data_IF_773891272257
#
_entry.id   IF_773891272257
#
_cell.length_a   1.000
_cell.length_b   1.000
_cell.length_c   1.000
_cell.angle_alpha   90.00
_cell.angle_beta   90.00
_cell.angle_gamma   90.00
#
_symmetry.space_group_name_H-M   'P 1'
#
loop_
_entity.id
_entity.type
_entity.pdbx_description
1 polymer ?
#
# COMPACT_ATOMS: atom_id res chain seq x y z
N UNK A 1 -15.38 -16.06 11.85
CA UNK A 1 -13.38 -15.35 11.76
C UNK A 1 -12.72 -16.26 12.43
N UNK A 2 -11.57 -16.67 12.01
CA UNK A 2 -9.97 -17.05 13.00
C UNK A 2 -9.68 -16.33 13.93
N UNK A 3 -9.84 -15.81 15.45
CA UNK A 3 -9.23 -15.18 15.92
C UNK A 3 -7.49 -15.32 15.79
N UNK A 4 -7.17 -15.73 15.49
CA UNK A 4 -5.59 -15.50 14.88
C UNK A 4 -5.08 -15.14 13.81
N UNK A 5 -6.40 -14.31 13.22
CA UNK A 5 -5.57 -13.42 11.79
C UNK A 5 -5.80 -11.94 12.39
N UNK A 6 -4.75 -11.30 11.96
CA UNK A 6 -4.53 -9.80 12.07
C UNK A 6 -4.18 -9.46 10.76
N UNK A 7 -4.47 -7.76 10.94
CA UNK A 7 -3.99 -7.26 9.39
C UNK A 7 -3.22 -6.30 10.29
N UNK A 8 -2.19 -5.87 9.55
CA UNK A 8 -1.53 -4.19 9.71
C UNK A 8 -1.75 -3.66 8.50
N UNK A 9 -2.59 -2.28 8.28
CA UNK A 9 -3.14 -1.49 7.53
C UNK A 9 -1.80 -0.47 7.42
N UNK A 10 -1.20 -0.35 6.59
CA UNK A 10 0.01 0.29 5.95
C UNK A 10 -0.38 1.73 6.01
N UNK A 11 -1.11 3.25 6.32
CA UNK A 11 -1.58 4.22 5.96
C UNK A 11 -0.82 5.81 5.87
N UNK A 12 0.97 5.39 6.09
CA UNK A 12 1.61 6.51 5.99
C UNK A 12 1.97 7.50 4.38
N UNK A 13 1.57 7.27 3.75
CA UNK A 13 2.05 7.62 2.39
C UNK A 13 1.40 8.79 1.91
N UNK A 14 2.09 9.97 1.43
CA UNK A 14 1.20 10.88 1.19
C UNK A 14 0.41 11.09 -0.22
N UNK A 15 1.28 10.27 -1.12
CA UNK A 15 0.99 10.63 -2.52
C UNK A 15 0.98 11.71 -3.18
N UNK A 16 2.00 11.95 -3.52
CA UNK A 16 2.14 13.16 -3.99
C UNK A 16 2.26 13.68 -5.41
N UNK A 17 1.66 12.55 -6.04
CA UNK A 17 1.41 12.61 -7.83
C UNK A 17 -0.06 12.63 -7.81
N UNK A 18 -0.32 12.91 -6.57
CA UNK A 18 -1.99 13.24 -6.96
C UNK A 18 -2.25 14.60 -6.64
N UNK A 19 -1.52 15.43 -6.37
CA UNK A 19 -1.40 16.94 -6.28
C UNK A 19 -2.36 17.58 -7.40
N UNK A 20 -3.27 18.70 -7.50
CA UNK A 20 -3.94 19.20 -5.93
C UNK A 20 -4.75 18.34 -4.97
N UNK A 21 -4.88 17.21 -5.28
CA UNK A 21 -5.91 16.20 -4.93
C UNK A 21 -5.57 15.39 -3.42
N UNK A 22 -4.35 15.24 -3.69
CA UNK A 22 -3.21 14.43 -2.55
C UNK A 22 -2.64 15.87 -1.70
N UNK A 23 -2.99 15.71 -0.76
CA UNK A 23 -1.71 16.75 0.21
C UNK A 23 -0.86 16.10 0.96
N UNK A 24 0.27 16.91 1.79
CA UNK A 24 0.48 16.37 3.37
C UNK A 24 -0.42 16.39 4.45
N UNK A 25 -1.64 17.43 4.41
CA UNK A 25 -2.60 17.44 5.31
C UNK A 25 -3.44 16.30 5.20
N UNK A 26 -3.84 16.16 3.84
CA UNK A 26 -5.33 14.91 3.14
C UNK A 26 -4.35 13.71 2.38
N UNK A 27 -3.88 12.95 2.73
CA UNK A 27 -2.94 11.89 1.98
C UNK A 27 -4.59 11.05 1.01
N UNK A 28 -3.31 10.50 -0.28
CA UNK A 28 -4.60 10.20 -1.29
C UNK A 28 -5.35 8.72 -0.54
N UNK A 29 -4.78 7.88 0.33
CA UNK A 29 -5.55 7.10 1.25
C UNK A 29 -6.62 7.66 1.90
N UNK A 30 -6.97 9.14 2.09
CA UNK A 30 -8.24 9.34 2.73
C UNK A 30 -9.42 9.91 1.84
N UNK A 31 -9.31 9.73 0.15
CA UNK A 31 -9.67 9.99 -0.64
C UNK A 31 -10.68 9.24 -0.96
N UNK A 32 -11.91 9.49 -1.77
CA UNK A 32 -12.66 8.43 -2.69
C UNK A 32 -11.98 8.89 -4.48
N UNK A 33 -11.14 8.05 -4.69
CA UNK A 33 -10.26 8.74 -5.87
C UNK A 33 -11.20 8.32 -7.10
N UNK A 34 -11.85 7.03 -6.92
CA UNK A 34 -12.68 6.73 -8.55
C UNK A 34 -14.50 6.83 -8.44
N UNK A 35 -14.35 7.53 -7.22
CA UNK A 35 -15.38 8.30 -7.31
C UNK A 35 -16.79 6.81 -6.51
N UNK A 36 -16.21 6.06 -5.75
CA UNK A 36 -17.10 4.86 -5.64
C UNK A 36 -17.84 5.19 -4.38
N UNK A 37 -18.13 6.10 -3.66
CA UNK A 37 -18.45 6.54 -2.10
C UNK A 37 -17.33 5.96 -1.09
N UNK A 38 -16.48 5.59 -1.03
CA UNK A 38 -15.90 4.98 0.27
C UNK A 38 -14.00 5.28 -0.14
N UNK A 39 -13.24 5.88 0.47
CA UNK A 39 -12.04 6.63 0.28
C UNK A 39 -11.62 4.84 0.01
N UNK A 40 -9.99 4.93 -0.31
CA UNK A 40 -9.11 3.82 -0.51
C UNK A 40 -9.02 3.57 1.19
N UNK A 41 -8.66 3.50 2.04
CA UNK A 41 -8.75 3.15 3.11
C UNK A 41 -9.85 2.78 3.96
N UNK A 42 -11.13 3.12 3.36
CA UNK A 42 -12.22 2.47 3.92
C UNK A 42 -12.37 1.20 2.96
N UNK A 43 -12.21 1.50 1.36
CA UNK A 43 -12.55 0.13 0.86
C UNK A 43 -11.64 -1.46 1.35
N UNK A 44 -9.82 -0.20 1.45
CA UNK A 44 -9.24 -1.70 2.11
C UNK A 44 -9.38 -2.34 3.67
N UNK A 45 -9.99 -1.60 4.44
CA UNK A 45 -10.30 -2.16 5.81
C UNK A 45 -11.46 -2.55 5.37
N UNK A 46 -12.72 -2.16 4.79
CA UNK A 46 -13.79 -3.42 4.61
C UNK A 46 -13.63 -4.74 4.07
N UNK A 47 -12.61 -4.56 2.79
CA UNK A 47 -11.67 -5.58 2.33
C UNK A 47 -11.51 -6.79 2.96
N UNK A 48 -10.63 -6.22 4.00
CA UNK A 48 -9.74 -7.12 5.40
C UNK A 48 -10.87 -7.29 6.19
N UNK A 49 -11.86 -6.41 6.76
CA UNK A 49 -12.72 -6.94 7.80
C UNK A 49 -13.80 -8.14 7.12
N UNK A 50 -13.41 -8.59 5.73
CA UNK A 50 -14.15 -9.85 5.08
C UNK A 50 -13.88 -11.36 5.84
N UNK A 51 -12.67 -10.86 6.42
CA UNK A 51 -11.41 -12.55 6.64
C UNK A 51 -11.46 -12.32 8.24
N UNK A 52 -10.85 -11.05 8.57
CA UNK A 52 -10.19 -10.51 10.04
C UNK A 52 -11.39 -10.39 10.69
N UNK A 53 -11.37 -10.56 12.01
CA UNK A 53 -11.90 -10.13 12.92
C UNK A 53 -11.05 -7.75 13.37
N UNK A 54 -12.44 -7.03 13.14
CA UNK A 54 -12.22 -5.87 13.15
C UNK A 54 -10.87 -5.51 14.27
N UNK A 55 -11.32 -5.85 15.32
CA UNK A 55 -10.47 -6.03 16.39
C UNK A 55 -8.89 -6.10 16.37
N UNK A 56 -9.07 -6.91 15.64
CA UNK A 56 -7.30 -7.42 14.78
C UNK A 56 -7.12 -6.88 13.98
N UNK A 57 -7.62 -6.05 13.60
CA UNK A 57 -6.79 -4.90 12.31
C UNK A 57 -6.35 -3.42 12.43
N UNK A 58 -4.97 -3.30 12.98
CA UNK A 58 -4.33 -2.40 13.25
C UNK A 58 -3.53 -1.46 11.72
N UNK A 59 -3.96 -0.43 12.45
CA UNK A 59 -3.68 1.12 11.54
C UNK A 59 -2.47 1.51 11.93
N UNK A 60 -1.52 1.48 10.83
CA UNK A 60 -0.23 2.17 11.25
C UNK A 60 -0.25 3.75 10.20
N UNK A 61 0.14 4.41 10.87
CA UNK A 61 -0.18 6.21 10.32
C UNK A 61 0.70 6.80 11.15
N UNK A 62 1.00 8.03 10.49
CA UNK A 62 1.94 9.44 11.34
C UNK A 62 0.78 10.33 12.35
N UNK A 63 1.51 10.10 13.42
CA UNK A 63 0.54 11.13 14.01
C UNK A 63 -0.59 12.01 13.69
N UNK A 64 -0.01 13.04 13.06
CA UNK A 64 -0.98 14.14 12.18
C UNK A 64 -2.09 13.38 11.57
N UNK A 65 -2.18 12.44 11.37
CA UNK A 65 -3.54 11.62 10.56
C UNK A 65 -4.21 10.79 11.78
N UNK A 66 -4.13 10.93 12.53
CA UNK A 66 -5.05 10.06 13.67
C UNK A 66 -6.34 10.59 13.44
N UNK A 67 -6.47 11.50 13.58
CA UNK A 67 -8.09 11.60 13.80
C UNK A 67 -8.99 11.40 12.41
N UNK A 68 -8.04 11.52 11.26
CA UNK A 68 -8.39 11.27 10.04
C UNK A 68 -8.81 9.76 9.75
N UNK A 69 -7.88 8.74 10.21
CA UNK A 69 -8.30 7.67 10.80
C UNK A 69 -9.63 7.12 11.62
N UNK A 70 -10.05 7.74 12.56
CA UNK A 70 -10.73 7.64 13.48
C UNK A 70 -11.90 8.39 12.75
N UNK A 71 -12.21 9.60 12.43
CA UNK A 71 -13.12 10.19 11.31
C UNK A 71 -13.85 9.28 10.45
N UNK A 72 -12.75 8.59 9.42
CA UNK A 72 -13.38 7.56 8.07
C UNK A 72 -13.61 6.07 9.07
N UNK A 73 -12.97 5.61 9.80
CA UNK A 73 -13.37 4.51 10.24
C UNK A 73 -13.72 4.21 11.56
N UNK A 74 -14.78 4.28 12.06
CA UNK A 74 -15.51 5.09 13.27
C UNK A 74 -15.66 3.53 13.85
N UNK A 75 -15.59 2.54 13.72
CA UNK A 75 -15.63 1.13 14.31
C UNK A 75 -13.65 1.09 14.63
N UNK A 76 -13.06 1.84 14.58
CA UNK A 76 -11.61 1.35 14.82
C UNK A 76 -11.35 1.89 15.79
N UNK A 77 -10.98 1.88 17.26
CA UNK A 77 -10.83 2.19 18.46
C UNK A 77 -9.38 2.62 18.56
N UNK A 78 -9.06 3.49 19.09
CA UNK A 78 -7.77 4.00 19.46
C UNK A 78 -6.52 3.45 19.52
N UNK A 79 -6.78 2.50 20.34
CA UNK A 79 -5.74 1.13 20.81
C UNK A 79 -5.27 0.60 19.39
N UNK A 80 -5.91 0.88 18.38
CA UNK A 80 -5.61 -0.17 16.87
C UNK A 80 -4.68 1.03 15.87
N UNK A 81 -4.85 2.31 16.65
CA UNK A 81 -3.91 3.51 15.75
C UNK A 81 -2.95 3.41 15.93
N UNK A 82 -1.45 2.90 15.35
CA UNK A 82 -0.54 2.86 15.83
C UNK A 82 0.09 3.80 15.04
N UNK A 83 0.49 4.98 15.93
CA UNK A 83 1.07 6.18 15.62
C UNK A 83 2.69 6.37 15.68
N UNK A 84 3.59 7.02 14.17
CA UNK A 84 4.77 6.63 14.18
C UNK A 84 5.11 8.13 14.19
N UNK A 85 5.93 8.53 15.22
CA UNK A 85 6.55 9.89 15.29
C UNK A 85 7.37 10.24 14.46
N UNK A 86 7.85 9.59 13.82
CA UNK A 86 9.07 9.79 12.58
C UNK A 86 8.45 9.06 11.40
N UNK A 87 9.28 9.01 10.18
CA UNK A 87 8.71 8.60 9.11
C UNK A 87 9.98 7.35 8.80
N UNK A 88 9.86 6.29 9.13
CA UNK A 88 11.32 5.50 9.25
C UNK A 88 10.96 4.32 7.59
N UNK A 89 10.54 4.16 6.99
CA UNK A 89 10.11 3.38 5.87
C UNK A 89 9.47 2.61 6.50
N UNK A 90 9.18 0.84 6.02
CA UNK A 90 8.50 0.12 6.15
C UNK A 90 8.93 -0.89 7.84
N UNK A 91 10.05 -0.86 7.37
CA UNK A 91 10.81 -2.26 8.11
C UNK A 91 10.18 -2.09 10.12
N UNK A 92 11.00 -0.32 10.61
CA UNK A 92 10.67 -0.20 11.95
C UNK A 92 8.46 -0.44 12.43
N UNK A 93 8.39 0.17 11.53
CA UNK A 93 6.39 -0.05 11.58
C UNK A 93 5.96 -1.34 11.60
N UNK A 94 6.13 -1.79 10.79
CA UNK A 94 6.03 -3.37 10.80
C UNK A 94 6.17 -4.18 12.01
N UNK A 95 7.79 -4.01 12.45
CA UNK A 95 8.46 -4.50 13.18
C UNK A 95 7.01 -4.12 14.54
N UNK A 96 7.29 -3.31 15.26
CA UNK A 96 6.25 -2.33 16.01
C UNK A 96 5.34 -3.14 16.33
N UNK A 97 4.33 -2.85 15.37
CA UNK A 97 2.69 -3.86 15.10
C UNK A 97 3.17 -5.30 15.33
N UNK A 98 4.34 -6.02 14.75
CA UNK A 98 4.61 -7.19 15.01
C UNK A 98 4.95 -7.68 16.55
N UNK A 99 5.20 -6.78 17.40
CA UNK A 99 5.98 -7.34 18.64
C UNK A 99 4.83 -6.85 19.63
N UNK A 100 3.63 -5.83 19.27
CA UNK A 100 2.58 -5.92 20.08
C UNK A 100 1.65 -6.64 19.64
N UNK A 101 1.56 -7.42 18.54
CA UNK A 101 0.29 -8.51 18.12
C UNK A 101 1.61 -9.57 19.25
N UNK A 102 2.35 -9.91 18.96
CA UNK A 102 3.15 -11.01 19.55
C UNK A 102 2.74 -11.26 20.92
N UNK A 103 2.91 -10.06 21.65
CA UNK A 103 2.32 -9.70 23.01
C UNK A 103 1.06 -10.19 23.70
N UNK A 104 0.49 -9.79 22.32
CA UNK A 104 -1.04 -10.11 22.56
C UNK A 104 -1.62 -11.55 22.29
N UNK A 105 -1.24 -11.84 21.14
CA UNK A 105 -1.19 -13.34 20.60
C UNK A 105 -0.03 -13.95 19.94
N UNK A 106 0.74 -14.87 20.72
CA UNK A 106 1.87 -15.43 20.23
C UNK A 106 1.72 -16.62 18.88
N UNK A 107 0.59 -16.53 18.68
CA UNK A 107 0.21 -17.73 17.50
C UNK A 107 -0.50 -16.98 16.54
N UNK A 108 -0.58 -15.69 16.28
CA UNK A 108 -0.98 -14.86 15.45
C UNK A 108 -0.74 -14.99 13.70
N UNK A 109 -1.29 -15.24 12.94
CA UNK A 109 -1.13 -14.64 11.16
C UNK A 109 -1.65 -13.59 10.94
N UNK A 110 -0.44 -13.08 10.31
CA UNK A 110 -0.73 -11.17 10.19
C UNK A 110 -0.52 -11.32 8.48
N UNK A 111 -1.12 -10.48 8.06
CA UNK A 111 -1.36 -9.73 6.78
C UNK A 111 -0.78 -8.13 7.08
N UNK A 112 0.17 -7.95 6.30
CA UNK A 112 1.04 -6.63 6.29
C UNK A 112 -0.01 -5.69 4.62
N UNK A 113 -0.52 -4.70 4.41
CA UNK A 113 -0.97 -4.12 3.64
C UNK A 113 -1.04 -2.96 3.13
N UNK A 114 -0.83 -2.00 2.09
CA UNK A 114 -1.25 -0.84 2.00
C UNK A 114 -2.34 -0.43 1.60
N UNK A 115 -3.01 1.02 2.36
CA UNK A 115 -4.22 1.50 2.41
C UNK A 115 -4.86 2.12 1.43
N UNK A 116 -4.71 2.33 0.05
CA UNK A 116 -4.11 2.74 -1.02
C UNK A 116 -3.90 2.35 -2.14
N UNK A 117 -4.10 0.98 -2.34
CA UNK A 117 -4.56 0.58 -3.75
C UNK A 117 -5.36 -0.35 -3.74
N UNK A 118 -5.91 -0.37 -4.86
CA UNK A 118 -7.44 -0.60 -5.70
C UNK A 118 -7.16 -2.18 -6.04
N UNK A 119 -8.46 -2.46 -5.26
CA UNK A 119 -8.75 -4.53 -5.76
C UNK A 119 -10.20 -4.14 -6.21
N UNK A 120 -10.31 -4.87 -7.08
CA UNK A 120 -11.80 -4.78 -7.21
C UNK A 120 -12.60 -6.60 -6.94
N UNK A 121 -12.17 -7.70 -7.79
CA UNK A 121 -12.71 -8.79 -6.70
C UNK A 121 -11.75 -9.28 -5.17
N UNK A 122 -12.60 -8.47 -4.54
CA UNK A 122 -12.46 -8.64 -3.17
C UNK A 122 -12.73 -10.14 -2.91
N UNK A 123 -13.30 -10.94 -3.37
CA UNK A 123 -13.44 -12.40 -3.33
C UNK A 123 -11.99 -13.08 -3.75
N UNK A 124 -11.75 -12.89 -4.95
CA UNK A 124 -10.43 -13.83 -5.33
C UNK A 124 -9.65 -13.26 -4.29
N UNK A 125 -9.23 -12.01 -3.62
CA UNK A 125 -8.37 -11.66 -2.76
C UNK A 125 -8.39 -12.25 -1.54
N UNK A 126 -9.58 -12.46 -1.32
CA UNK A 126 -9.68 -13.37 0.11
C UNK A 126 -9.48 -14.69 0.03
N UNK A 127 -9.57 -15.26 -0.76
CA UNK A 127 -9.49 -16.94 -0.93
C UNK A 127 -8.01 -16.70 -0.94
N UNK A 128 -7.11 -15.68 -1.80
CA UNK A 128 -6.06 -15.92 -2.15
C UNK A 128 -5.06 -15.41 -0.47
N UNK A 129 -5.38 -14.39 0.38
CA UNK A 129 -5.07 -14.54 1.67
C UNK A 129 -5.50 -15.86 2.86
N UNK A 130 -6.65 -16.43 2.45
CA UNK A 130 -6.52 -17.76 3.21
C UNK A 130 -5.48 -18.66 2.82
N UNK A 131 -4.91 -18.75 1.63
CA UNK A 131 -3.88 -19.48 1.24
C UNK A 131 -2.67 -19.83 1.58
N UNK A 132 -2.59 -17.70 2.17
CA UNK A 132 -1.41 -17.44 2.43
C UNK A 132 -1.11 -18.05 3.89
N UNK A 133 -2.26 -17.50 4.52
CA UNK A 133 -2.45 -17.77 6.21
C UNK A 133 -2.48 -19.54 6.32
N UNK A 134 -3.16 -20.23 5.39
CA UNK A 134 -2.79 -21.82 5.66
C UNK A 134 -1.73 -22.41 5.77
N UNK A 135 -0.61 -22.07 4.26
CA UNK A 135 0.83 -22.18 4.38
C UNK A 135 1.44 -21.74 5.17
N UNK A 136 1.29 -20.31 5.82
CA UNK A 136 2.25 -19.66 6.93
C UNK A 136 1.61 -20.23 8.56
N UNK A 137 0.64 -20.86 8.56
CA UNK A 137 0.34 -21.97 9.41
C UNK A 137 0.65 -22.88 10.04
N UNK A 138 1.88 -23.84 9.09
CA UNK A 138 2.39 -24.83 8.81
C UNK A 138 3.75 -24.29 8.12
N UNK A 139 4.50 -23.62 8.21
CA UNK A 139 5.46 -23.51 7.78
C UNK A 139 6.14 -22.48 8.07
N UNK A 140 7.36 -22.36 8.50
CA UNK A 140 8.10 -20.86 8.67
C UNK A 140 8.48 -19.96 7.59
N UNK A 141 7.87 -19.15 6.99
CA UNK A 141 7.88 -18.54 5.83
C UNK A 141 7.36 -17.61 5.50
N UNK A 142 8.11 -16.18 5.01
CA UNK A 142 7.52 -14.60 4.65
C UNK A 142 6.61 -15.01 3.45
N UNK A 143 5.52 -15.13 3.39
CA UNK A 143 4.49 -14.69 1.95
C UNK A 143 4.27 -13.68 1.52
N UNK A 144 4.33 -13.46 0.37
CA UNK A 144 4.13 -12.19 -0.52
C UNK A 144 3.11 -12.56 -1.39
N UNK A 145 2.59 -11.42 -1.96
CA UNK A 145 1.65 -11.38 -2.79
C UNK A 145 1.60 -11.10 -4.30
N UNK A 146 2.14 -12.07 -5.38
CA UNK A 146 3.14 -11.34 -6.56
C UNK A 146 1.71 -10.92 -7.61
N UNK A 147 1.68 -10.06 -8.37
CA UNK A 147 1.09 -9.70 -9.67
C UNK A 147 2.02 -9.48 -10.88
N UNK A 148 0.94 -10.43 -11.58
CA UNK A 148 1.19 -10.55 -13.26
C UNK A 148 1.71 -9.21 -13.44
N UNK A 149 2.95 -9.06 -13.96
CA UNK A 149 3.24 -7.84 -14.85
C UNK A 149 2.72 -7.91 -16.44
N UNK A 150 2.51 -6.65 -16.35
CA UNK A 150 1.50 -6.48 -18.11
C UNK A 150 2.35 -5.58 -18.77
N UNK A 151 3.28 -4.75 -18.15
CA UNK A 151 4.07 -3.94 -18.80
C UNK A 151 5.42 -3.91 -18.04
N UNK A 152 6.57 -3.47 -18.53
CA UNK A 152 8.18 -3.17 -17.98
C UNK A 152 7.95 -1.43 -17.50
N UNK A 153 7.43 -1.82 -15.77
CA UNK A 153 6.84 -0.94 -14.46
C UNK A 153 8.61 -0.85 -14.31
N UNK A 154 9.02 0.69 -14.40
CA UNK A 154 10.68 0.77 -13.35
C UNK A 154 10.20 1.15 -11.88
N UNK A 155 8.91 1.59 -11.71
CA UNK A 155 8.68 2.06 -9.96
C UNK A 155 8.19 1.26 -9.28
N UNK A 156 7.99 -0.22 -9.78
CA UNK A 156 7.84 -1.16 -8.90
C UNK A 156 8.58 -2.52 -8.52
N UNK A 157 8.85 -2.86 -7.62
CA UNK A 157 10.14 -3.90 -7.14
C UNK A 157 9.45 -5.25 -8.17
N UNK A 158 10.27 -5.95 -8.34
CA UNK A 158 10.40 -7.45 -9.32
C UNK A 158 10.48 -8.46 -8.16
N UNK A 159 9.65 -9.49 -8.07
CA UNK A 159 9.90 -10.92 -7.60
C UNK A 159 10.00 -12.06 -8.65
N UNK A 160 11.33 -12.57 -8.83
CA UNK A 160 11.70 -13.61 -9.41
C UNK A 160 11.48 -14.80 -8.82
N UNK A 161 10.82 -15.66 -9.27
CA UNK A 161 10.31 -17.36 -8.93
C UNK A 161 10.81 -18.25 -9.59
N UNK A 162 10.73 -19.25 -8.86
CA UNK A 162 11.33 -20.95 -9.53
C UNK A 162 9.87 -20.90 -10.41
N UNK A 163 10.54 -21.57 -12.12
CA UNK A 163 9.74 -22.07 -12.91
C UNK A 163 9.18 -23.39 -12.51
N UNK A 164 10.70 -24.08 -12.19
CA UNK A 164 10.12 -25.74 -12.44
C UNK A 164 9.20 -25.66 -10.92
N UNK A 165 9.00 -25.34 -9.94
CA UNK A 165 7.77 -24.91 -8.73
C UNK A 165 6.56 -25.26 -9.43
N UNK A 166 5.94 -26.57 -9.26
CA UNK A 166 4.43 -26.77 -9.87
C UNK A 166 3.40 -26.59 -8.78
N UNK A 167 4.29 -26.13 -7.66
CA UNK A 167 3.00 -26.23 -6.57
C UNK A 167 2.07 -24.73 -6.83
N UNK A 168 1.03 -24.40 -6.47
CA UNK A 168 0.62 -23.00 -6.74
C UNK A 168 1.21 -21.53 -5.89
N UNK A 169 1.88 -21.57 -4.57
CA UNK A 169 3.07 -21.19 -3.84
C UNK A 169 4.47 -21.46 -4.26
N UNK A 170 4.80 -20.20 -5.21
CA UNK A 170 6.40 -20.59 -5.77
C UNK A 170 7.40 -19.88 -4.56
N UNK A 171 8.51 -20.55 -4.18
CA UNK A 171 10.02 -20.20 -3.88
C UNK A 171 10.52 -19.14 -4.70
N UNK A 172 10.40 -17.94 -3.78
CA UNK A 172 11.25 -16.76 -4.28
C UNK A 172 12.72 -17.10 -4.48
N UNK A 173 13.32 -16.69 -5.62
CA UNK A 173 14.58 -17.03 -5.96
C UNK A 173 15.26 -15.45 -5.64
N UNK A 174 14.49 -14.63 -6.20
CA UNK A 174 15.30 -13.08 -5.67
C UNK A 174 14.35 -11.88 -5.69
N UNK A 175 14.66 -11.08 -4.83
CA UNK A 175 13.70 -9.69 -5.02
C UNK A 175 14.63 -8.57 -5.85
N UNK A 176 14.29 -7.64 -7.01
CA UNK A 176 14.62 -7.12 -7.77
C UNK A 176 13.82 -5.69 -7.31
N UNK A 177 14.47 -4.02 -7.04
CA UNK A 177 13.60 -3.27 -6.17
C UNK A 177 14.24 -2.37 -7.92
N UNK A 178 12.78 -1.86 -8.46
CA UNK A 178 13.02 -1.12 -9.07
C UNK A 178 14.06 -0.63 -10.52
N UNK A 179 14.18 -1.78 -11.19
CA UNK A 179 14.96 -1.81 -12.18
C UNK A 179 15.25 -0.81 -13.59
N UNK A 180 16.17 -0.77 -14.30
CA UNK A 180 15.80 0.26 -14.96
C UNK A 180 14.77 -0.71 -16.51
N UNK A 181 14.62 0.56 -17.24
CA UNK A 181 13.33 0.05 -18.57
C UNK A 181 13.95 -1.14 -18.89
N UNK A 182 15.34 -1.72 -19.78
CA UNK A 182 15.80 -2.52 -20.69
C UNK A 182 15.11 -3.65 -19.43
N UNK A 183 16.07 -3.61 -18.02
CA UNK A 183 15.88 -4.82 -17.27
C UNK A 183 14.39 -5.12 -17.06
N UNK A 184 13.56 -4.24 -16.70
CA UNK A 184 12.39 -4.70 -16.66
C UNK A 184 11.68 -5.17 -18.02
N UNK A 185 12.02 -5.00 -18.78
CA UNK A 185 11.34 -5.39 -19.87
C UNK A 185 12.02 -7.02 -20.50
N UNK A 186 13.56 -7.11 -19.76
CA UNK A 186 13.68 -8.28 -19.72
C UNK A 186 13.20 -9.82 -18.82
N UNK A 187 12.62 -8.95 -17.98
CA UNK A 187 12.19 -9.38 -16.91
C UNK A 187 10.56 -9.81 -16.97
N UNK A 188 10.06 -9.31 -17.91
CA UNK A 188 8.70 -9.52 -18.56
C UNK A 188 8.28 -10.63 -19.84
N UNK A 189 9.81 -10.36 -20.35
CA UNK A 189 9.74 -11.51 -21.61
C UNK A 189 10.10 -12.97 -20.62
N UNK A 190 10.98 -12.76 -19.69
CA UNK A 190 11.42 -14.29 -18.93
C UNK A 190 10.30 -14.69 -18.48
N UNK A 191 9.13 -14.39 -18.33
CA UNK A 191 7.66 -14.61 -17.53
C UNK A 191 7.43 -15.55 -16.04
N UNK A 192 8.97 -15.69 -15.22
CA UNK A 192 9.24 -15.92 -14.37
C UNK A 192 8.90 -14.86 -12.81
N UNK A 193 8.89 -13.43 -13.50
CA UNK A 193 9.36 -12.30 -12.58
C UNK A 193 7.37 -11.84 -12.16
N UNK A 194 7.02 -11.54 -10.69
CA UNK A 194 5.91 -11.13 -10.39
C UNK A 194 5.98 -9.68 -9.93
N UNK A 195 5.38 -8.66 -10.17
CA UNK A 195 5.48 -7.37 -9.60
C UNK A 195 5.07 -7.60 -7.57
N UNK A 196 5.95 -6.54 -7.07
CA UNK A 196 5.94 -7.08 -5.45
C UNK A 196 4.60 -5.65 -5.22
N UNK A 197 3.74 -6.64 -4.59
CA UNK A 197 2.25 -5.55 -4.17
C UNK A 197 2.28 -4.63 -3.32
N UNK A 198 3.40 -5.27 -2.72
CA UNK A 198 3.59 -4.83 -1.07
C UNK A 198 2.58 -5.66 -0.14
N UNK A 199 2.14 -6.61 -0.63
CA UNK A 199 1.03 -7.10 0.69
C UNK A 199 1.92 -8.50 1.03
N UNK A 200 2.30 -8.56 2.10
CA UNK A 200 3.12 -9.51 2.89
C UNK A 200 2.38 -10.36 3.93
N UNK A 201 2.25 -12.04 4.19
CA UNK A 201 1.85 -12.49 4.94
C UNK A 201 2.73 -13.59 5.84
N UNK A 202 2.66 -13.08 7.10
CA UNK A 202 3.37 -14.67 7.74
C UNK A 202 2.50 -15.07 8.97
N UNK A 203 3.62 -16.01 10.00
CA UNK A 203 3.45 -15.81 11.13
C UNK A 203 3.92 -14.59 11.79
N UNK A 204 3.42 -14.24 13.14
CA UNK A 204 4.39 -13.33 14.12
C UNK A 204 5.62 -14.17 14.60
N UNK A 205 5.42 -15.33 14.84
CA UNK A 205 6.75 -15.85 15.41
C UNK A 205 8.07 -16.06 13.75
N UNK A 206 7.69 -15.78 12.81
CA UNK A 206 8.48 -16.21 11.43
C UNK A 206 8.92 -14.41 11.17
N UNK A 207 8.31 -13.58 11.15
CA UNK A 207 8.27 -11.99 10.89
C UNK A 207 9.91 -11.33 12.39
N UNK A 208 9.19 -11.86 13.17
CA UNK A 208 9.62 -11.69 14.45
C UNK A 208 11.30 -11.92 14.55
N UNK A 209 11.56 -13.34 14.14
CA UNK A 209 12.84 -14.55 14.39
C UNK A 209 13.42 -13.96 12.73
N UNK A 210 12.65 -13.43 11.43
CA UNK A 210 13.42 -12.60 10.74
C UNK A 210 13.80 -11.30 10.61
N UNK A 211 13.63 -10.86 11.76
CA UNK A 211 13.74 -9.14 12.91
C UNK A 211 15.29 -9.34 13.56
N UNK A 212 15.19 -10.26 14.32
CA UNK A 212 16.00 -10.77 15.10
C UNK A 212 17.15 -11.30 14.35
N UNK A 213 17.02 -12.39 13.28
CA UNK A 213 18.29 -12.52 12.72
C UNK A 213 18.89 -11.42 11.77
N UNK A 214 18.22 -10.33 11.08
CA UNK A 214 18.77 -10.01 10.12
C UNK A 214 18.44 -8.57 10.30
N UNK A 215 17.91 -7.83 11.25
CA UNK A 215 18.20 -6.61 12.03
C UNK A 215 18.02 -6.50 13.37
N UNK A 216 19.02 -7.40 14.10
CA UNK A 216 19.35 -7.13 15.54
C UNK A 216 19.28 -5.97 16.15
N UNK A 217 19.92 -4.70 15.62
CA UNK A 217 19.99 -3.29 16.46
C UNK A 217 18.71 -3.02 16.09
N UNK A 218 17.60 -3.03 15.33
CA UNK A 218 16.40 -2.63 15.78
C UNK A 218 15.52 -3.15 16.42
N UNK A 219 15.79 -4.87 16.05
CA UNK A 219 14.83 -5.55 17.31
C UNK A 219 15.09 -5.61 18.52
N UNK A 220 16.47 -4.68 19.15
CA UNK A 220 16.63 -4.74 19.94
C UNK A 220 16.58 -3.50 20.76
N UNK A 221 16.52 -2.47 20.32
CA UNK A 221 15.76 -1.37 20.32
C UNK A 221 14.50 -1.23 20.60
N UNK A 222 13.60 -2.36 20.26
CA UNK A 222 12.23 -2.10 19.93
C UNK A 222 11.65 -3.08 21.23
N UNK A 223 12.40 -4.05 21.59
CA UNK A 223 12.48 -5.22 22.13
C UNK A 223 12.57 -4.68 23.88
N UNK A 224 13.28 -3.24 24.14
CA UNK A 224 13.42 -2.89 25.73
C UNK A 224 11.96 -1.91 25.73
N UNK A 225 10.95 -1.94 24.65
CA UNK A 225 9.72 -1.80 25.33
C UNK A 225 8.75 -3.29 25.32
N UNK A 226 8.63 -4.11 25.42
CA UNK A 226 8.42 -5.51 25.25
C UNK A 226 7.10 -5.14 26.28
N UNK A 227 7.32 -5.07 27.47
CA UNK A 227 6.81 -4.35 28.62
C UNK A 227 5.40 -3.67 28.72
N UNK A 228 6.05 -2.69 27.54
CA UNK A 228 5.02 -1.43 27.64
C UNK A 228 4.16 -1.62 26.50
N UNK A 229 4.19 -2.37 25.42
CA UNK A 229 3.45 -2.66 24.51
C UNK A 229 1.77 -2.92 24.92
N UNK A 230 0.89 -2.51 24.24
CA UNK A 230 -0.75 -2.80 24.60
C UNK A 230 -0.90 -2.18 26.50
N UNK A 231 -0.52 -1.36 26.96
CA UNK A 231 0.01 -0.30 27.91
C UNK A 231 -0.35 1.13 28.04
N UNK A 232 -0.95 1.30 29.11
CA UNK A 232 -0.66 3.36 29.13
C UNK A 232 1.02 3.64 28.93
N UNK A 233 2.07 3.02 28.86
CA UNK A 233 3.42 3.26 29.17
C UNK A 233 3.92 3.10 27.34
N UNK A 234 3.23 2.26 26.44
CA UNK A 234 3.50 2.25 25.33
C UNK A 234 3.49 3.52 24.17
N UNK A 235 2.88 4.44 24.16
CA UNK A 235 3.44 5.54 23.46
C UNK A 235 4.44 6.73 24.01
N UNK A 236 4.48 6.92 25.47
CA UNK A 236 5.81 7.04 25.84
C UNK A 236 7.43 6.50 24.99
N UNK A 237 7.06 5.24 25.46
CA UNK A 237 8.32 4.12 24.39
C UNK A 237 8.90 4.82 23.52
N UNK A 238 7.78 4.66 22.45
CA UNK A 238 7.45 5.00 20.71
C UNK A 238 7.96 6.15 20.82
N UNK A 239 7.60 6.91 21.17
CA UNK A 239 7.79 8.53 21.30
C UNK A 239 9.56 8.83 21.23
N UNK A 240 9.69 8.38 22.37
CA UNK A 240 10.98 8.29 22.94
C UNK A 240 12.31 7.36 22.19
N UNK A 241 11.71 6.83 21.69
CA UNK A 241 12.60 5.27 20.50
C UNK A 241 12.72 5.22 19.14
N UNK A 242 11.49 5.22 18.99
CA UNK A 242 10.83 4.93 17.55
C UNK A 242 11.88 6.12 16.22
N UNK A 243 12.37 7.14 16.34
CA UNK A 243 13.10 8.02 15.80
C UNK A 243 14.55 7.73 15.58
N UNK A 244 15.03 6.93 16.33
CA UNK A 244 16.34 6.12 16.73
C UNK A 244 16.47 4.48 15.84
N UNK A 245 14.97 4.08 14.96
CA UNK A 245 15.49 3.02 14.25
C UNK A 245 15.82 3.69 12.60
N UNK A 246 16.61 2.58 12.04
CA UNK A 246 17.17 2.28 10.44
C UNK A 246 15.77 3.16 9.72
N UNK A 247 16.31 3.98 8.76
CA UNK A 247 15.23 4.23 8.16
C UNK A 247 14.93 2.94 7.10
N UNK A 248 14.99 1.68 6.67
CA UNK A 248 14.22 0.96 5.68
C UNK A 248 13.63 0.60 5.64
N UNK A 249 13.55 -0.61 4.50
CA UNK A 249 11.89 -1.01 3.67
C UNK A 249 11.95 -2.22 4.52
N UNK A 250 11.12 -3.20 4.26
CA UNK A 250 11.23 -4.64 4.64
C UNK A 250 11.52 -5.27 3.84
N UNK A 251 11.60 -4.92 2.52
CA UNK A 251 12.09 -5.83 0.89
C UNK A 251 13.31 -5.77 1.61
N UNK A 252 14.17 -4.53 1.64
CA UNK A 252 15.58 -4.76 2.01
C UNK A 252 16.30 -5.08 3.42
N UNK A 253 15.43 -4.77 4.65
CA UNK A 253 16.05 -5.29 5.68
C UNK A 253 15.77 -6.65 5.64
N UNK A 254 14.51 -7.45 5.00
CA UNK A 254 14.36 -8.47 5.28
C UNK A 254 14.32 -9.72 4.46
N UNK A 255 13.32 -9.01 3.47
CA UNK A 255 13.14 -9.64 2.19
C UNK A 255 14.04 -10.08 1.28
N UNK A 256 15.15 -9.60 1.05
CA UNK A 256 16.32 -9.66 0.06
C UNK A 256 17.71 -11.00 0.73
N UNK A 257 17.09 -10.77 2.20
CA UNK A 257 18.19 -11.60 3.11
C UNK A 257 17.30 -12.88 2.85
N UNK A 258 16.41 -12.92 3.57
CA UNK A 258 15.63 -14.35 3.95
C UNK A 258 15.57 -15.35 2.60
N UNK A 259 15.76 -15.93 3.13
CA UNK A 259 15.47 -18.06 2.11
C UNK A 259 14.41 -18.89 2.22
N UNK A 260 13.39 -18.45 2.99
CA UNK A 260 11.57 -19.05 3.64
C UNK A 260 11.38 -18.00 3.05
N UNK A 261 11.39 -17.17 1.56
CA UNK A 261 10.62 -16.41 1.33
C UNK A 261 9.64 -17.35 0.00
N UNK A 262 8.18 -16.92 0.20
CA UNK A 262 7.65 -17.81 -0.78
C UNK A 262 6.69 -16.40 -1.32
N UNK A 263 6.08 -16.83 -2.76
CA UNK A 263 5.13 -15.83 -3.69
C UNK A 263 3.80 -16.48 -3.64
N UNK A 264 2.40 -16.40 -3.73
CA UNK A 264 1.18 -16.93 -4.37
C UNK A 264 0.91 -15.72 -4.82
N UNK A 265 0.94 -16.20 -6.66
CA UNK A 265 0.96 -15.19 -7.83
C UNK A 265 -0.53 -14.75 -8.28
N UNK A 266 -1.32 -14.05 -7.39
CA UNK A 266 -2.49 -13.20 -7.15
C UNK A 266 -3.23 -13.55 -8.98
N UNK A 267 -4.78 -13.89 -8.27
CA UNK A 267 -5.79 -14.45 -9.02
C UNK A 267 -6.17 -13.11 -8.91
N UNK A 268 -6.60 -12.07 -8.37
CA UNK A 268 -7.17 -10.84 -8.31
C UNK A 268 -6.73 -9.77 -9.27
N UNK A 269 -7.73 -9.02 -9.58
CA UNK A 269 -7.12 -7.30 -10.21
C UNK A 269 -6.16 -6.58 -9.24
N UNK A 270 -5.59 -5.73 -9.62
CA UNK A 270 -4.57 -5.07 -8.63
C UNK A 270 -4.33 -3.77 -9.78
N UNK A 271 -3.87 -2.51 -8.79
CA UNK A 271 -3.70 -1.25 -9.18
C UNK A 271 -3.04 -0.67 -8.02
N UNK A 272 -1.51 -0.04 -8.31
CA UNK A 272 -1.38 0.49 -7.03
C UNK A 272 -1.88 2.36 -6.84
N UNK A 273 -2.82 2.55 -8.10
CA UNK A 273 -3.20 4.28 -8.20
C UNK A 273 -1.83 4.94 -7.86
N UNK A 274 -0.74 4.50 -8.27
CA UNK A 274 0.63 4.72 -8.35
C UNK A 274 0.73 6.76 -8.94
N UNK A 275 0.16 6.50 -9.88
CA UNK A 275 -0.38 8.00 -10.68
C UNK A 275 -1.54 8.10 -11.71
N UNK A 276 -1.99 9.57 -11.75
CA UNK A 276 -3.10 9.69 -12.59
C UNK A 276 -3.44 9.26 -13.84
N UNK A 277 -2.25 7.95 -14.70
CA UNK A 277 -2.94 7.81 -15.84
C UNK A 277 -3.18 6.17 -15.32
N UNK A 278 -2.73 5.33 -14.04
CA UNK A 278 -2.61 4.63 -13.55
C UNK A 278 -4.26 4.72 -12.79
N UNK A 279 -4.67 5.78 -12.34
CA UNK A 279 -6.18 5.80 -12.05
C UNK A 279 -7.19 6.28 -13.04
N UNK A 280 -6.57 6.63 -14.45
CA UNK A 280 -7.49 6.97 -15.57
C UNK A 280 -7.44 5.56 -16.08
N UNK A 281 -6.73 4.24 -15.78
CA UNK A 281 -7.44 2.93 -16.14
C UNK A 281 -7.90 2.38 -15.79
N UNK A 282 -8.41 2.70 -14.85
CA UNK A 282 -9.31 2.03 -13.93
C UNK A 282 -10.67 3.17 -13.54
N UNK A 283 -11.06 4.31 -13.95
CA UNK A 283 -12.68 5.34 -14.15
C UNK A 283 -13.13 4.45 -15.36
N UNK A 284 -14.14 4.51 -15.49
CA UNK A 284 -15.09 4.54 -16.32
C UNK A 284 -14.40 5.67 -17.51
N UNK A 285 -14.75 5.31 -18.66
CA UNK A 285 -14.26 6.43 -19.88
C UNK A 285 -15.56 6.53 -20.78
N UNK A 286 -15.64 7.71 -21.51
CA UNK A 286 -16.81 7.99 -23.02
C UNK A 286 -15.98 7.75 -24.00
N UNK A 287 -16.57 7.69 -24.77
CA UNK A 287 -16.55 7.47 -26.62
C UNK A 287 -15.22 7.51 -27.15
N UNK A 288 -14.14 9.09 -26.46
CA UNK A 288 -13.18 9.59 -26.78
C UNK A 288 -11.99 9.25 -25.53
N UNK A 289 -12.33 8.13 -24.56
CA UNK A 289 -10.95 7.73 -23.89
C UNK A 289 -11.49 8.55 -22.73
N UNK A 290 -11.79 9.53 -22.33
CA UNK A 290 -12.03 10.46 -20.85
C UNK A 290 -12.40 10.26 -19.87
N UNK A 291 -11.52 10.35 -19.03
CA UNK A 291 -12.39 9.53 -17.73
C UNK A 291 -12.83 10.66 -16.56
N UNK A 292 -13.97 10.89 -15.97
CA UNK A 292 -14.60 12.23 -15.35
C UNK A 292 -14.46 11.76 -13.78
N UNK A 293 -14.21 12.56 -12.85
CA UNK A 293 -14.81 12.52 -11.54
C UNK A 293 -15.57 13.80 -10.79
N UNK A 294 -16.50 13.13 -10.52
CA UNK A 294 -17.11 14.38 -9.97
C UNK A 294 -17.50 15.34 -10.79
N UNK A 295 -17.48 15.92 -12.00
CA UNK A 295 -17.92 16.49 -12.98
C UNK A 295 -18.87 16.72 -13.94
N UNK A 296 -19.34 17.78 -14.02
CA UNK A 296 -20.41 17.92 -15.20
C UNK A 296 -19.62 18.39 -16.72
N UNK A 297 -19.37 17.72 -17.50
CA UNK A 297 -19.05 17.85 -18.50
C UNK A 297 -19.04 18.21 -19.93
N UNK A 298 -18.78 19.33 -20.77
CA UNK A 298 -19.04 19.02 -21.76
C UNK A 298 -17.61 19.32 -22.97
N UNK A 299 -17.22 17.99 -23.15
CA UNK A 299 -16.19 18.15 -24.07
C UNK A 299 -16.50 18.19 -26.13
N UNK A 300 -15.76 19.12 -26.91
CA UNK A 300 -15.92 18.82 -28.01
C UNK A 300 -14.17 19.08 -28.34
N UNK A 301 -13.79 18.08 -29.30
CA UNK A 301 -12.66 17.47 -29.79
C UNK A 301 -11.40 17.31 -28.90
N UNK A 302 -11.78 16.56 -27.88
CA UNK A 302 -11.23 16.30 -26.52
C UNK A 302 -11.17 14.91 -26.25
N UNK A 303 -9.86 13.94 -26.18
CA UNK A 303 -9.62 12.54 -25.51
C UNK A 303 -8.80 12.20 -24.87
N UNK A 304 -8.83 11.19 -24.32
CA UNK A 304 -7.48 10.79 -23.29
C UNK A 304 -7.61 11.52 -22.17
N UNK A 305 -8.40 12.34 -21.79
CA UNK A 305 -8.13 12.93 -20.62
C UNK A 305 -8.85 12.79 -18.89
N UNK A 306 -7.95 12.84 -18.54
CA UNK A 306 -8.25 12.51 -17.03
C UNK A 306 -9.37 13.81 -16.16
N UNK A 307 -10.49 14.50 -15.84
CA UNK A 307 -10.78 15.61 -15.42
C UNK A 307 -11.75 15.36 -14.07
N UNK A 308 -11.06 15.70 -13.26
CA UNK A 308 -11.41 15.51 -11.71
C UNK A 308 -11.55 17.10 -10.95
N UNK A 309 -12.69 17.15 -10.73
CA UNK A 309 -13.19 19.00 -9.90
C UNK A 309 -14.14 18.49 -8.99
N UNK A 310 -14.36 19.27 -8.16
CA UNK A 310 -15.65 19.78 -7.36
C UNK A 310 -17.21 18.80 -7.40
N UNK A 311 -17.51 18.60 -6.70
CA UNK A 311 -18.49 18.17 -7.24
C UNK A 311 -19.81 19.66 -7.85
N UNK A 312 -20.77 19.03 -8.84
CA UNK A 312 -21.10 20.05 -9.34
C UNK A 312 -20.56 21.21 -10.51
N UNK A 313 -19.12 21.24 -10.05
CA UNK A 313 -18.88 21.50 -11.34
C UNK A 313 -19.18 21.78 -12.76
N UNK A 314 -19.67 22.84 -13.55
CA UNK A 314 -19.18 22.67 -15.30
C UNK A 314 -18.02 22.81 -15.76
N UNK A 315 -17.94 21.89 -16.52
CA UNK A 315 -15.97 21.67 -16.91
C UNK A 315 -16.66 22.11 -18.62
N UNK A 316 -16.06 22.43 -18.95
CA UNK A 316 -16.47 22.81 -21.01
C UNK A 316 -14.68 23.02 -21.15
N UNK A 317 -14.57 21.71 -21.95
CA UNK A 317 -13.61 21.59 -22.41
C UNK A 317 -13.44 21.70 -24.35
N UNK A 318 -12.48 22.54 -25.15
CA UNK A 318 -12.43 22.03 -26.71
C UNK A 318 -10.72 21.90 -26.97
N UNK A 319 -10.78 20.92 -27.85
CA UNK A 319 -9.07 20.43 -28.50
C UNK A 319 -8.61 20.16 -27.87
N UNK A 320 -8.68 19.11 -26.32
CA UNK A 320 -7.70 19.06 -24.95
C UNK A 320 -7.40 17.25 -25.40
N UNK A 321 -6.05 16.83 -25.64
CA UNK A 321 -5.98 15.54 -25.68
C UNK A 321 -4.69 15.15 -25.07
N UNK A 322 -5.09 13.84 -23.62
CA UNK A 322 -3.78 13.39 -23.39
C UNK A 322 -3.37 14.33 -21.77
N UNK A 323 -4.52 14.83 -21.33
CA UNK A 323 -4.33 15.99 -20.36
C UNK A 323 -5.10 15.20 -18.93
N UNK A 324 -4.04 16.23 -17.80
CA UNK A 324 -4.72 15.96 -16.13
C UNK A 324 -5.65 17.09 -16.30
N UNK A 325 -6.35 17.21 -15.92
CA UNK A 325 -7.33 18.50 -15.54
C UNK A 325 -7.88 18.48 -13.95
N UNK A 326 -7.14 18.92 -13.36
CA UNK A 326 -8.09 18.79 -11.83
C UNK A 326 -8.33 20.18 -11.32
N UNK A 327 -9.21 20.58 -10.46
CA UNK A 327 -9.44 22.04 -9.45
C UNK A 327 -9.97 21.08 -8.81
N UNK A 328 -9.18 21.84 -7.44
CA UNK A 328 -9.25 21.37 -6.11
C UNK A 328 -9.19 22.74 -5.30
N UNK A 329 -9.98 23.02 -4.48
CA UNK A 329 -9.73 23.90 -3.15
C UNK A 329 -9.79 25.30 -4.41
N UNK A 330 -8.22 25.96 -4.12
CA UNK A 330 -7.89 27.28 -5.14
C UNK A 330 -6.89 26.76 -6.01
N UNK A 331 -6.63 25.56 -6.57
CA UNK A 331 -5.86 25.45 -7.50
C UNK A 331 -6.77 24.55 -8.70
N UNK A 332 -6.50 25.06 -9.61
CA UNK A 332 -6.41 24.65 -11.00
C UNK A 332 -5.47 23.95 -11.81
N UNK A 333 -5.33 22.69 -11.69
CA UNK A 333 -3.90 21.65 -12.70
C UNK A 333 -4.55 21.51 -13.63
N UNK A 334 -3.63 21.99 -15.00
CA UNK A 334 -4.30 21.53 -16.28
C UNK A 334 -2.60 21.05 -16.86
N UNK A 335 -2.31 19.20 -16.48
CA UNK A 335 -0.92 18.83 -17.53
C UNK A 335 -1.18 17.89 -17.92
N UNK A 336 0.11 17.64 -18.66
CA UNK A 336 -0.16 16.53 -20.03
C UNK A 336 0.28 15.24 -19.07
N UNK A 337 -0.78 13.95 -19.20
CA UNK A 337 -0.25 13.39 -18.83
C UNK A 337 0.75 12.44 -18.94
N UNK A 338 1.83 12.33 -20.32
CA UNK A 338 2.55 11.72 -20.43
C UNK A 338 4.58 12.43 -19.53
N UNK A 339 3.63 13.75 -18.76
CA UNK A 339 4.74 14.37 -17.93
C UNK A 339 4.46 13.83 -16.03
N UNK A 340 2.97 13.50 -16.10
CA UNK A 340 2.49 13.50 -14.44
C UNK A 340 3.63 12.55 -13.59
N UNK A 341 4.92 12.20 -14.05
CA UNK A 341 6.11 12.19 -12.62
C UNK A 341 6.34 13.13 -12.17
N UNK A 342 6.69 14.56 -13.27
CA UNK A 342 7.20 15.60 -12.75
C UNK A 342 6.27 16.49 -11.43
N UNK A 343 4.95 15.72 -11.39
CA UNK A 343 4.05 17.00 -10.61
C UNK A 343 4.80 16.85 -9.37
N UNK A 344 5.18 16.14 -8.92
CA UNK A 344 6.05 15.94 -7.65
C UNK A 344 7.13 17.03 -6.98
N UNK A 345 7.88 17.60 -8.60
CA UNK A 345 8.87 18.48 -8.54
C UNK A 345 8.26 19.64 -8.48
N UNK A 346 6.90 20.02 -9.17
CA UNK A 346 6.06 21.24 -8.93
C UNK A 346 5.88 21.56 -7.88
N UNK A 347 5.33 20.56 -7.12
CA UNK A 347 4.59 20.93 -5.45
C UNK A 347 6.09 21.21 -5.12
N UNK A 348 7.39 20.56 -5.07
CA UNK A 348 8.41 20.69 -4.11
C UNK A 348 9.08 22.23 -4.11
N UNK A 349 8.45 22.63 -5.80
CA UNK A 349 9.12 24.65 -6.12
C UNK A 349 8.10 25.26 -5.23
N UNK A 350 6.75 24.93 -5.14
CA UNK A 350 5.68 26.18 -4.31
C UNK A 350 5.40 25.82 -2.91
N UNK A 351 6.44 25.62 -2.31
CA UNK A 351 6.82 25.08 -1.00
C UNK A 351 8.26 25.96 -0.54
N UNK A 352 8.86 27.12 -1.81
CA UNK A 352 10.28 27.88 -1.61
C UNK A 352 9.75 29.17 -1.82
#
# INVERSE_FOLDING_TARGET
>A
MNKNYYAILMAGGVGSRFWPVSTTEFPKQFHDMLGSGDTLIQKTFSRLSKLIPVENILILTNEKYNNLVLEQLPMVKQEQVLLEPAMRNTAPCILYASLKIKKQNPDALMVVAPSDHWIEDENLFTENLKQCFDFCSKEDSLMTLGIKPTFPNTGFGYIEYNKSDNNPIKTVSQFREKPDYETAKSFLASGNFLWNGGIFIWSVKSIVAAFEKFQPQMTGLFLKGFENYNTNSEAAFINDNYANAENVSIDYAILEKAKNVYVLPATFDWNDLGTWGSLHEKLDKDENNNAVVNATVLLNNSSSNIISTSKDKLVIIDGLEDFIVVDKDNVLLIYPKSKEQEIKGIVASLKK
#
